data_IF_064263520670
#
_entry.id   IF_064263520670
#
_cell.length_a   1.000
_cell.length_b   1.000
_cell.length_c   1.000
_cell.angle_alpha   90.00
_cell.angle_beta   90.00
_cell.angle_gamma   90.00
#
_symmetry.space_group_name_H-M   'P 1'
#
loop_
_entity.id
_entity.type
_entity.pdbx_description
1 polymer ?
#
# COMPACT_ATOMS: atom_id res chain seq x y z
N UNK A 1 12.74 -26.55 -9.63
CA UNK A 1 13.82 -25.97 -9.15
C UNK A 1 13.58 -24.44 -9.54
N UNK A 2 13.01 -23.51 -8.84
CA UNK A 2 13.11 -22.08 -9.45
C UNK A 2 14.30 -21.18 -9.05
N UNK A 3 15.05 -20.30 -9.50
CA UNK A 3 16.05 -19.72 -9.05
C UNK A 3 15.61 -18.45 -8.50
N UNK A 4 15.29 -18.85 -7.29
CA UNK A 4 14.81 -17.06 -6.92
C UNK A 4 16.10 -16.40 -7.25
N UNK A 5 15.61 -15.51 -7.97
CA UNK A 5 16.56 -14.32 -8.37
C UNK A 5 17.14 -13.46 -6.90
N UNK A 6 17.95 -14.16 -6.50
CA UNK A 6 18.79 -13.41 -5.30
C UNK A 6 19.36 -11.91 -5.55
N UNK A 7 19.14 -11.65 -6.87
CA UNK A 7 20.19 -9.98 -7.29
C UNK A 7 18.62 -8.97 -6.44
N UNK A 8 19.26 -7.43 -5.71
CA UNK A 8 18.98 -6.46 -5.69
C UNK A 8 19.10 -5.61 -6.91
N UNK A 9 17.71 -4.65 -7.17
CA UNK A 9 18.68 -3.38 -8.28
C UNK A 9 18.54 -2.01 -7.51
N UNK A 10 19.57 -1.35 -7.25
CA UNK A 10 19.44 0.33 -6.72
C UNK A 10 18.86 0.65 -8.25
N UNK A 11 18.18 1.95 -7.72
CA UNK A 11 18.07 3.02 -8.70
C UNK A 11 18.27 4.59 -8.19
N UNK A 12 19.84 4.61 -8.28
CA UNK A 12 20.85 5.56 -7.96
C UNK A 12 20.66 7.05 -8.39
N UNK A 13 20.97 8.16 -7.67
CA UNK A 13 21.11 9.25 -8.76
C UNK A 13 22.13 10.53 -7.54
N UNK A 14 22.93 11.22 -7.75
CA UNK A 14 23.83 11.87 -7.25
C UNK A 14 22.95 13.18 -7.70
N UNK A 15 21.97 13.65 -8.61
CA UNK A 15 21.06 14.64 -9.20
C UNK A 15 22.19 15.47 -10.17
N UNK A 16 23.46 14.30 -10.83
CA UNK A 16 24.14 14.97 -12.09
C UNK A 16 23.66 14.58 -13.16
N UNK A 17 23.60 14.88 -13.95
CA UNK A 17 23.23 14.39 -15.58
C UNK A 17 24.93 13.65 -16.38
N UNK A 18 24.20 12.81 -16.71
CA UNK A 18 25.73 11.92 -17.47
C UNK A 18 24.48 11.12 -18.73
N UNK A 19 25.16 11.60 -19.99
CA UNK A 19 24.73 11.46 -21.55
C UNK A 19 24.92 9.90 -21.52
N UNK A 20 25.08 9.07 -20.56
CA UNK A 20 25.43 7.68 -21.26
C UNK A 20 24.50 6.95 -20.00
N UNK A 21 23.48 7.52 -19.08
CA UNK A 21 22.67 6.98 -18.74
C UNK A 21 21.05 6.59 -19.18
N UNK A 22 20.32 6.34 -19.02
CA UNK A 22 19.25 5.89 -19.42
C UNK A 22 18.54 7.31 -19.05
N UNK A 23 17.60 7.56 -20.30
CA UNK A 23 16.70 8.37 -19.97
C UNK A 23 15.82 8.12 -19.59
N UNK A 24 15.51 9.03 -18.47
CA UNK A 24 13.60 9.11 -17.74
C UNK A 24 12.91 9.84 -18.03
N UNK A 25 12.56 9.64 -19.27
CA UNK A 25 11.19 10.30 -20.03
C UNK A 25 10.24 11.26 -19.21
N UNK A 26 9.18 11.93 -19.31
CA UNK A 26 7.75 12.17 -19.14
C UNK A 26 7.12 11.10 -19.97
N UNK A 27 6.46 10.18 -19.32
CA UNK A 27 5.49 9.35 -20.32
C UNK A 27 4.16 10.45 -20.32
N UNK A 28 4.23 11.34 -21.04
CA UNK A 28 2.87 12.07 -21.55
C UNK A 28 3.26 12.12 -23.57
N UNK A 29 4.13 11.41 -24.07
CA UNK A 29 4.26 12.16 -25.44
C UNK A 29 4.66 10.83 -26.05
N UNK A 30 4.24 9.48 -25.71
CA UNK A 30 4.49 8.28 -26.89
C UNK A 30 3.71 7.20 -26.61
N UNK A 31 2.39 7.68 -26.17
CA UNK A 31 1.53 6.07 -26.89
C UNK A 31 1.34 6.79 -28.31
N UNK A 32 1.34 5.77 -29.10
CA UNK A 32 1.09 5.49 -30.65
C UNK A 32 2.29 6.00 -31.93
N UNK A 33 3.89 5.40 -31.75
CA UNK A 33 4.49 4.47 -33.08
C UNK A 33 5.47 3.66 -33.17
N UNK A 34 4.10 2.25 -33.82
CA UNK A 34 4.80 1.30 -34.85
C UNK A 34 5.80 0.10 -34.05
N UNK A 35 5.38 -1.01 -33.85
CA UNK A 35 6.02 -2.32 -33.88
C UNK A 35 6.49 -2.79 -32.85
N UNK A 36 6.28 -3.97 -32.68
CA UNK A 36 6.21 -5.19 -33.46
C UNK A 36 4.83 -5.88 -32.70
N UNK A 37 4.12 -6.63 -33.28
CA UNK A 37 3.40 -7.98 -32.59
C UNK A 37 3.90 -8.81 -32.41
N UNK A 38 3.71 -9.10 -30.99
CA UNK A 38 4.15 -10.41 -30.08
C UNK A 38 2.93 -11.41 -30.18
N UNK A 39 2.62 -12.39 -31.14
CA UNK A 39 1.09 -13.34 -30.89
C UNK A 39 2.06 -14.19 -29.93
N UNK A 40 2.86 -14.63 -29.23
CA UNK A 40 3.82 -15.83 -28.74
C UNK A 40 4.24 -15.12 -27.13
N UNK A 41 4.44 -14.33 -26.61
CA UNK A 41 4.48 -14.22 -25.61
C UNK A 41 5.84 -14.62 -24.57
N UNK A 42 6.94 -14.71 -25.88
CA UNK A 42 8.41 -15.30 -25.34
C UNK A 42 8.77 -13.61 -24.87
N UNK A 43 8.77 -12.47 -25.34
CA UNK A 43 9.74 -11.46 -24.73
C UNK A 43 8.95 -10.31 -24.19
N UNK A 44 9.08 -10.54 -23.29
CA UNK A 44 9.22 -10.02 -21.42
C UNK A 44 8.35 -10.67 -20.16
N UNK A 45 8.77 -11.24 -19.65
CA UNK A 45 8.35 -11.81 -18.42
C UNK A 45 7.43 -10.31 -17.55
N UNK A 46 5.94 -10.75 -17.31
CA UNK A 46 5.91 -9.68 -16.79
C UNK A 46 5.98 -9.33 -15.27
N UNK A 47 7.32 -8.82 -15.34
CA UNK A 47 8.10 -8.61 -13.88
C UNK A 47 7.40 -6.67 -13.71
N UNK A 48 6.63 -6.87 -12.57
CA UNK A 48 6.48 -5.48 -12.37
C UNK A 48 5.60 -4.55 -13.10
N UNK A 49 4.29 -4.59 -13.06
CA UNK A 49 3.12 -3.22 -13.37
C UNK A 49 4.15 -2.09 -12.99
N UNK A 50 4.16 -1.21 -14.03
CA UNK A 50 4.85 0.04 -14.21
C UNK A 50 4.80 0.63 -12.93
N UNK A 51 5.55 0.77 -12.09
CA UNK A 51 5.89 1.53 -11.06
C UNK A 51 6.29 3.39 -11.13
N UNK A 52 5.14 4.11 -11.50
CA UNK A 52 5.21 5.00 -12.16
C UNK A 52 6.72 5.89 -11.53
N UNK A 53 7.78 6.21 -12.45
CA UNK A 53 9.03 6.50 -12.26
C UNK A 53 8.93 7.80 -11.32
N UNK A 54 9.11 8.38 -10.52
CA UNK A 54 8.60 9.05 -9.32
C UNK A 54 9.94 10.37 -9.64
N UNK A 55 11.03 9.54 -9.92
CA UNK A 55 12.15 10.97 -10.41
C UNK A 55 12.94 10.06 -9.52
N UNK A 56 14.75 11.17 -10.17
CA UNK A 56 14.62 12.47 -10.94
C UNK A 56 14.71 12.12 -12.36
N UNK A 57 14.33 12.63 -13.36
CA UNK A 57 13.50 12.32 -15.06
C UNK A 57 14.84 13.02 -15.57
N UNK A 58 14.88 12.54 -16.46
CA UNK A 58 16.57 12.64 -17.69
C UNK A 58 17.45 11.63 -17.13
N UNK A 59 18.40 12.05 -17.93
CA UNK A 59 19.95 10.85 -17.72
C UNK A 59 20.45 11.30 -16.71
N UNK A 60 19.74 11.19 -15.11
CA UNK A 60 20.49 11.17 -13.97
C UNK A 60 20.67 9.85 -13.23
N UNK A 61 19.76 9.09 -13.64
CA UNK A 61 19.64 8.08 -12.26
C UNK A 61 20.92 6.62 -13.19
N UNK A 62 20.99 5.65 -12.26
CA UNK A 62 22.44 4.62 -12.45
C UNK A 62 21.22 3.80 -11.79
N UNK A 63 21.19 2.34 -12.65
CA UNK A 63 21.00 1.38 -12.24
C UNK A 63 21.87 0.21 -11.39
N UNK A 64 22.07 0.18 -10.32
CA UNK A 64 23.26 -0.37 -9.76
C UNK A 64 22.83 -1.57 -9.60
N UNK A 65 22.85 -3.33 -9.81
CA UNK A 65 22.70 -4.69 -9.42
C UNK A 65 23.82 -5.59 -8.63
N UNK A 66 23.08 -5.53 -7.32
CA UNK A 66 24.21 -5.91 -5.84
C UNK A 66 23.72 -7.45 -6.04
N UNK A 67 25.05 -8.36 -5.79
CA UNK A 67 24.67 -9.70 -5.66
C UNK A 67 25.22 -9.56 -3.90
N UNK A 68 24.98 -10.90 -3.56
CA UNK A 68 25.45 -11.15 -2.18
C UNK A 68 26.88 -11.10 -1.90
N UNK A 69 27.21 -10.37 -0.69
CA UNK A 69 26.64 -10.64 0.36
C UNK A 69 25.42 -8.56 0.47
N UNK A 70 25.76 -7.89 -0.78
CA UNK A 70 25.78 -6.80 -0.54
C UNK A 70 23.72 -6.54 -1.37
N UNK A 71 23.03 -7.89 -1.64
CA UNK A 71 21.99 -7.88 -1.99
C UNK A 71 21.24 -8.08 -0.72
N UNK A 72 21.72 -9.09 0.50
CA UNK A 72 20.94 -9.42 1.31
C UNK A 72 21.13 -7.84 2.28
N UNK A 73 22.10 -7.41 2.15
CA UNK A 73 22.14 -6.43 3.10
C UNK A 73 21.14 -5.03 2.81
N UNK A 74 21.06 -4.75 1.41
CA UNK A 74 19.94 -3.85 0.82
C UNK A 74 19.13 -3.96 1.29
N UNK A 75 18.53 -5.46 0.97
CA UNK A 75 17.44 -5.43 1.27
C UNK A 75 16.59 -5.37 2.54
N UNK A 76 17.24 -5.73 3.64
CA UNK A 76 16.85 -5.58 4.51
C UNK A 76 17.48 -4.00 5.47
N UNK A 77 18.10 -3.46 4.43
CA UNK A 77 18.58 -1.95 5.48
C UNK A 77 18.50 -1.01 4.43
N UNK A 78 18.37 -1.21 3.27
CA UNK A 78 18.02 0.24 2.36
C UNK A 78 16.95 0.39 1.85
N UNK A 79 16.59 1.72 2.16
CA UNK A 79 15.07 1.95 1.69
C UNK A 79 15.27 3.18 0.72
N UNK A 80 13.96 3.26 -0.33
CA UNK A 80 13.93 4.68 -1.37
C UNK A 80 14.04 5.98 -0.82
N UNK A 81 14.86 6.76 -0.93
CA UNK A 81 14.87 8.05 -0.59
C UNK A 81 16.02 8.29 0.23
N UNK A 82 16.71 6.78 0.73
CA UNK A 82 18.25 6.83 1.70
C UNK A 82 19.08 7.57 0.88
N UNK A 83 19.91 7.88 1.56
CA UNK A 83 21.41 8.78 1.62
C UNK A 83 22.70 7.09 1.63
N UNK A 84 23.10 6.95 0.27
CA UNK A 84 24.03 5.40 0.80
C UNK A 84 25.17 6.18 0.20
N UNK A 85 26.24 5.21 0.85
CA UNK A 85 27.79 5.23 0.19
C UNK A 85 27.84 3.65 0.02
N UNK A 86 28.11 3.79 -1.72
CA UNK A 86 28.20 2.74 -2.81
C UNK A 86 29.89 2.90 -2.88
N UNK A 87 30.65 1.61 -2.41
CA UNK A 87 32.15 1.35 -2.28
C UNK A 87 32.33 0.40 -3.64
N UNK A 88 33.83 0.49 -4.31
CA UNK A 88 34.07 -0.27 -5.49
C UNK A 88 32.49 -1.31 -6.42
N UNK A 89 31.84 -0.02 -6.88
CA UNK A 89 30.58 -0.36 -8.16
C UNK A 89 31.36 -0.35 -9.26
N UNK A 90 31.52 -1.45 -9.78
CA UNK A 90 31.81 -1.66 -11.10
C UNK A 90 31.40 -1.13 -12.44
N UNK A 91 31.48 0.00 -12.93
CA UNK A 91 30.72 0.72 -13.89
C UNK A 91 30.89 -0.01 -15.38
N UNK A 92 30.10 -0.56 -15.94
CA UNK A 92 30.22 -0.93 -17.41
C UNK A 92 28.75 -0.20 -18.02
N UNK A 93 29.35 -0.35 -19.72
CA UNK A 93 28.32 -0.20 -20.24
C UNK A 93 27.37 -1.49 -20.66
N UNK A 94 26.21 -1.62 -20.94
CA UNK A 94 24.94 -2.66 -20.94
C UNK A 94 25.21 -3.03 -22.52
N UNK A 95 25.22 -4.25 -23.31
CA UNK A 95 25.93 -4.42 -24.08
C UNK A 95 24.80 -4.73 -25.31
N UNK A 96 23.69 -4.42 -24.74
CA UNK A 96 22.33 -4.43 -25.79
C UNK A 96 21.92 -2.84 -26.05
N UNK A 97 22.04 -2.26 -24.95
CA UNK A 97 21.56 -0.74 -25.26
C UNK A 97 22.78 0.60 -25.16
N UNK A 98 24.49 -0.23 -24.84
CA UNK A 98 25.51 0.79 -24.53
C UNK A 98 25.16 2.25 -23.28
N UNK A 99 24.14 1.82 -22.53
CA UNK A 99 24.31 2.34 -21.13
C UNK A 99 24.48 1.92 -20.53
N UNK A 100 25.01 2.71 -19.41
CA UNK A 100 25.85 2.74 -18.40
C UNK A 100 24.75 2.27 -16.86
N UNK A 101 25.60 1.00 -16.83
CA UNK A 101 24.66 0.25 -15.65
C UNK A 101 25.92 -0.02 -14.68
N UNK A 102 25.84 0.21 -13.14
CA UNK A 102 26.70 -0.22 -11.98
C UNK A 102 25.98 -2.33 -11.52
N UNK A 103 27.53 -2.26 -11.37
CA UNK A 103 27.28 -3.76 -10.60
C UNK A 103 28.40 -4.22 -9.17
N UNK A 104 28.01 -4.68 -8.52
CA UNK A 104 28.57 -4.87 -7.14
C UNK A 104 28.43 -6.82 -6.74
N UNK A 105 29.55 -7.30 -7.32
CA UNK A 105 29.51 -8.57 -6.86
C UNK A 105 30.35 -8.96 -5.56
N UNK A 106 30.24 -9.84 -5.01
CA UNK A 106 30.88 -10.46 -3.81
C UNK A 106 32.11 -10.06 -4.16
N UNK A 107 33.13 -9.55 -3.05
CA UNK A 107 34.54 -9.50 -3.03
C UNK A 107 35.37 -10.93 -2.78
N UNK A 108 36.08 -11.26 -3.75
CA UNK A 108 37.06 -12.40 -3.85
C UNK A 108 37.43 -12.51 -2.46
N UNK A 109 38.37 -11.52 -2.04
CA UNK A 109 38.93 -11.63 -0.71
C UNK A 109 38.58 -11.49 0.52
N UNK A 110 37.60 -10.97 0.54
CA UNK A 110 36.60 -10.59 1.82
C UNK A 110 35.43 -10.67 1.38
N UNK A 111 34.91 -12.62 1.08
CA UNK A 111 33.53 -12.31 0.35
C UNK A 111 31.86 -11.90 1.43
N UNK A 112 32.55 -11.87 3.09
CA UNK A 112 31.66 -11.16 4.15
C UNK A 112 31.35 -9.53 4.12
N UNK A 113 32.15 -9.38 3.19
CA UNK A 113 32.37 -7.58 3.41
C UNK A 113 31.35 -6.59 2.87
N UNK A 114 30.67 -6.58 3.07
CA UNK A 114 29.33 -5.37 2.88
C UNK A 114 29.84 -4.23 2.24
N UNK A 115 29.68 -3.58 1.10
CA UNK A 115 30.55 -2.16 0.61
C UNK A 115 29.35 -1.37 0.32
N UNK A 116 28.25 -1.55 1.12
CA UNK A 116 27.21 -0.60 0.78
C UNK A 116 26.78 -0.34 2.05
N UNK A 117 26.82 0.99 2.45
CA UNK A 117 26.65 1.85 3.88
C UNK A 117 25.53 2.68 3.58
N UNK A 118 24.75 2.40 4.70
CA UNK A 118 23.54 3.82 4.93
C UNK A 118 24.64 5.25 5.61
N UNK A 119 24.20 5.99 5.11
CA UNK A 119 24.41 7.89 5.22
C UNK A 119 23.75 8.03 6.64
N UNK A 120 23.90 7.77 7.73
CA UNK A 120 23.36 8.88 8.87
C UNK A 120 23.37 10.06 9.04
N UNK A 121 22.53 10.82 9.82
CA UNK A 121 22.41 12.01 10.41
C UNK A 121 23.49 12.85 10.92
N UNK A 122 24.94 11.85 11.51
CA UNK A 122 25.90 12.45 11.56
C UNK A 122 27.02 12.56 10.73
N UNK A 123 26.81 12.37 9.58
CA UNK A 123 27.35 12.47 8.29
C UNK A 123 26.74 14.10 7.70
N UNK A 124 26.25 14.74 8.33
CA UNK A 124 25.64 16.22 7.74
C UNK A 124 26.73 17.05 7.69
N UNK A 125 27.72 16.86 7.87
CA UNK A 125 28.72 17.59 8.23
C UNK A 125 29.98 17.31 6.84
N UNK A 126 29.85 16.36 6.05
CA UNK A 126 30.59 16.19 5.09
C UNK A 126 30.49 16.91 3.63
N UNK A 127 30.92 17.32 3.19
CA UNK A 127 30.80 18.40 2.10
C UNK A 127 29.60 17.59 0.96
N UNK A 128 30.46 16.50 0.62
CA UNK A 128 29.75 15.59 -0.30
C UNK A 128 28.23 15.21 -0.33
N UNK A 129 27.61 14.63 0.89
CA UNK A 129 26.67 14.74 1.51
C UNK A 129 25.56 15.89 1.40
N UNK A 130 26.13 17.28 1.67
CA UNK A 130 25.51 18.37 2.05
C UNK A 130 25.41 19.08 0.58
N UNK A 131 26.31 18.83 -0.42
CA UNK A 131 26.70 19.28 -1.42
C UNK A 131 24.81 18.26 -2.58
N UNK A 132 25.37 17.01 -2.25
CA UNK A 132 24.16 16.44 -2.82
C UNK A 132 22.72 16.80 -2.63
N UNK A 133 22.42 16.47 -0.97
CA UNK A 133 21.36 17.02 -0.54
C UNK A 133 20.89 18.45 -1.37
N UNK A 134 21.82 19.38 -1.54
CA UNK A 134 21.84 20.66 -2.37
C UNK A 134 21.33 20.74 -3.56
N UNK A 135 22.36 20.28 -4.29
CA UNK A 135 21.68 19.42 -5.74
C UNK A 135 20.40 18.44 -6.04
N UNK A 136 19.56 17.87 -4.53
CA UNK A 136 18.69 17.32 -4.46
C UNK A 136 17.35 18.17 -4.65
N UNK A 137 17.84 19.13 -3.41
CA UNK A 137 16.87 20.32 -3.15
C UNK A 137 16.66 21.43 -4.44
N UNK A 138 17.45 21.56 -5.45
CA UNK A 138 17.50 22.11 -6.40
C UNK A 138 16.72 21.95 -7.30
N UNK A 139 17.01 20.55 -7.92
CA UNK A 139 16.52 19.91 -8.89
C UNK A 139 14.51 19.72 -8.77
N UNK A 140 14.41 19.48 -7.58
CA UNK A 140 13.35 19.41 -6.64
C UNK A 140 12.27 20.71 -7.00
N UNK A 141 13.12 21.76 -6.08
CA UNK A 141 12.89 23.49 -6.39
C UNK A 141 12.33 23.64 -8.12
N UNK A 142 13.18 23.36 -8.96
CA UNK A 142 13.57 23.65 -10.23
C UNK A 142 12.08 22.70 -11.10
N UNK A 143 12.33 21.63 -10.99
CA UNK A 143 10.91 21.11 -11.51
C UNK A 143 9.74 21.32 -10.97
N UNK A 144 9.60 21.95 -9.88
CA UNK A 144 7.90 22.57 -9.18
C UNK A 144 7.61 23.89 -9.75
N UNK A 145 8.92 24.22 -9.90
CA UNK A 145 8.91 25.75 -11.38
C UNK A 145 7.73 25.58 -12.28
N UNK A 146 8.79 24.81 -12.93
CA UNK A 146 8.82 24.11 -14.29
C UNK A 146 6.85 23.51 -14.56
N UNK A 147 6.88 22.65 -13.68
CA UNK A 147 5.32 22.26 -13.53
C UNK A 147 4.08 23.70 -12.99
N UNK A 148 4.66 24.33 -12.20
CA UNK A 148 3.68 25.70 -11.92
C UNK A 148 3.70 26.61 -12.83
N UNK A 149 5.18 26.59 -14.33
CA UNK A 149 4.81 27.75 -15.43
C UNK A 149 4.16 26.81 -16.14
N UNK A 150 4.36 25.94 -16.48
CA UNK A 150 3.47 24.76 -17.49
C UNK A 150 2.23 25.24 -17.20
N UNK A 151 1.60 25.03 -15.85
CA UNK A 151 0.05 24.96 -15.66
C UNK A 151 -0.20 27.10 -15.70
N UNK A 152 0.73 27.61 -15.21
CA UNK A 152 0.50 29.07 -15.97
C UNK A 152 0.48 29.68 -17.21
N UNK A 153 0.89 28.48 -18.37
CA UNK A 153 0.75 28.87 -19.43
C UNK A 153 -0.65 28.45 -20.32
N UNK A 154 -0.57 27.09 -19.79
CA UNK A 154 -1.99 26.36 -19.55
C UNK A 154 -3.12 26.57 -18.75
N UNK A 155 -3.13 28.19 -18.55
CA UNK A 155 -4.45 29.31 -18.38
C UNK A 155 -5.12 28.52 -16.88
N UNK A 156 -4.91 29.21 -16.10
CA UNK A 156 -5.52 29.24 -14.42
C UNK A 156 -5.43 30.96 -13.69
N UNK A 157 -6.02 31.37 -15.06
CA UNK A 157 -5.88 32.74 -14.76
C UNK A 157 -7.28 33.45 -13.47
N UNK A 158 -7.60 33.87 -12.35
CA UNK A 158 -8.15 34.35 -11.53
C UNK A 158 -8.60 35.22 -12.10
N UNK A 159 -9.50 35.42 -12.75
CA UNK A 159 -10.41 36.84 -12.90
C UNK A 159 -12.19 36.56 -13.53
N UNK A 160 -12.88 36.93 -12.20
CA UNK A 160 -14.17 37.08 -11.98
C UNK A 160 -14.88 37.47 -13.29
N UNK A 161 -15.83 36.71 -13.85
CA UNK A 161 -16.89 36.92 -14.86
C UNK A 161 -17.64 35.62 -15.29
N UNK A 162 -19.14 35.52 -15.26
CA UNK A 162 -20.05 33.96 -14.75
C UNK A 162 -20.17 33.66 -16.75
N UNK A 163 -19.19 32.79 -16.79
CA UNK A 163 -20.21 31.97 -18.41
C UNK A 163 -21.23 31.17 -17.88
N UNK A 164 -22.28 31.73 -18.69
CA UNK A 164 -23.50 30.93 -18.08
C UNK A 164 -23.99 29.47 -18.61
N UNK A 165 -22.86 28.84 -19.68
CA UNK A 165 -23.42 28.60 -20.80
C UNK A 165 -22.89 26.74 -20.12
N UNK A 166 -22.14 26.65 -19.66
CA UNK A 166 -21.49 24.94 -18.79
C UNK A 166 -22.60 24.70 -17.92
N UNK A 167 -22.90 25.16 -17.13
CA UNK A 167 -23.97 24.38 -16.32
C UNK A 167 -25.33 24.00 -16.71
N UNK A 168 -25.58 24.31 -18.18
CA UNK A 168 -26.94 24.01 -18.35
C UNK A 168 -26.27 22.60 -19.55
N UNK A 169 -25.40 22.45 -20.19
CA UNK A 169 -24.59 21.65 -20.77
C UNK A 169 -24.74 20.28 -19.86
N UNK A 170 -24.19 20.03 -18.54
CA UNK A 170 -23.95 19.12 -17.77
C UNK A 170 -25.01 18.86 -17.05
N UNK A 171 -26.33 19.45 -17.00
CA UNK A 171 -27.60 19.49 -16.74
C UNK A 171 -28.77 18.82 -17.60
N UNK A 172 -28.08 19.29 -18.78
CA UNK A 172 -28.72 18.33 -19.82
C UNK A 172 -27.95 16.90 -20.24
N UNK A 173 -26.57 16.45 -20.33
CA UNK A 173 -26.23 15.53 -20.22
C UNK A 173 -26.16 14.57 -19.44
N UNK A 174 -26.76 14.80 -17.69
CA UNK A 174 -27.02 14.10 -16.46
C UNK A 174 -28.27 13.95 -17.15
N UNK A 175 -29.27 14.81 -17.51
CA UNK A 175 -30.53 14.20 -17.85
C UNK A 175 -30.73 13.34 -18.97
N UNK A 176 -29.99 13.26 -20.13
CA UNK A 176 -29.89 12.22 -20.81
C UNK A 176 -29.55 10.81 -20.47
N UNK A 177 -28.09 11.01 -19.75
CA UNK A 177 -28.13 9.74 -19.18
C UNK A 177 -28.94 9.13 -18.34
N UNK A 178 -29.96 9.77 -17.00
CA UNK A 178 -30.78 9.32 -16.50
C UNK A 178 -32.21 8.78 -17.32
N UNK A 179 -32.43 9.69 -18.41
CA UNK A 179 -33.36 8.27 -19.78
C UNK A 179 -32.93 7.39 -20.30
N UNK A 180 -31.70 7.72 -20.49
CA UNK A 180 -30.69 6.35 -21.05
C UNK A 180 -31.26 5.21 -19.81
N UNK A 181 -30.90 5.57 -19.01
CA UNK A 181 -30.55 4.53 -17.94
C UNK A 181 -32.28 4.00 -17.93
N UNK A 182 -33.48 4.74 -17.32
CA UNK A 182 -35.23 4.53 -17.31
C UNK A 182 -35.45 3.52 -18.72
N UNK A 183 -35.00 3.95 -19.89
CA UNK A 183 -35.21 3.26 -21.20
C UNK A 183 -34.80 1.78 -20.63
N UNK A 184 -33.34 1.66 -20.79
CA UNK A 184 -32.90 0.24 -20.35
C UNK A 184 -33.37 0.02 -19.49
N UNK A 185 -33.86 0.15 -18.25
CA UNK A 185 -34.60 -0.41 -17.33
C UNK A 185 -36.26 -1.18 -17.67
N UNK A 186 -36.47 -0.14 -18.31
CA UNK A 186 -37.92 -0.21 -18.61
C UNK A 186 -37.80 -1.65 -19.96
N UNK A 187 -36.55 -1.60 -20.87
CA UNK A 187 -36.40 -2.57 -21.73
C UNK A 187 -36.13 -4.60 -20.80
N UNK A 188 -35.49 -4.09 -19.76
CA UNK A 188 -35.26 -5.23 -18.93
C UNK A 188 -36.83 -5.85 -18.31
N UNK A 189 -37.42 -4.61 -17.94
CA UNK A 189 -38.87 -4.76 -17.19
C UNK A 189 -39.89 -5.71 -18.68
N UNK A 190 -39.41 -5.05 -19.60
CA UNK A 190 -40.18 -5.51 -20.74
C UNK A 190 -39.66 -7.12 -21.12
N UNK A 191 -38.45 -7.55 -20.78
CA UNK A 191 -37.74 -8.84 -21.38
C UNK A 191 -38.49 -9.80 -19.96
N UNK A 192 -38.72 -8.95 -18.66
CA UNK A 192 -38.89 -10.07 -17.55
C UNK A 192 -40.41 -10.50 -17.43
N UNK A 193 -41.67 -9.64 -18.46
CA UNK A 193 -42.77 -10.38 -18.90
C UNK A 193 -43.61 -11.05 -19.55
N UNK A 194 -41.96 -11.43 -20.42
CA UNK A 194 -42.15 -12.72 -21.57
C UNK A 194 -41.78 -14.01 -21.54
N UNK A 195 -41.22 -14.07 -20.30
CA UNK A 195 -41.24 -15.69 -19.89
C UNK A 195 -42.10 -16.11 -18.49
N UNK A 196 -43.53 -15.65 -18.33
CA UNK A 196 -44.10 -16.40 -17.75
C UNK A 196 -44.64 -17.69 -17.86
N UNK A 197 -44.29 -18.65 -17.69
CA UNK A 197 -44.87 -20.23 -18.23
C UNK A 197 -43.88 -21.50 -18.02
N UNK A 198 -43.05 -21.05 -16.65
CA UNK A 198 -42.90 -22.63 -15.89
C UNK A 198 -42.69 -22.47 -14.55
N UNK A 199 -42.86 -23.49 -13.99
CA UNK A 199 -43.61 -23.70 -12.77
C UNK A 199 -42.29 -23.26 -11.52
N UNK A 200 -42.17 -22.71 -10.39
CA UNK A 200 -41.43 -22.15 -9.11
C UNK A 200 -40.22 -23.35 -8.76
N UNK A 201 -38.96 -22.59 -8.18
CA UNK A 201 -38.39 -23.07 -7.18
C UNK A 201 -38.13 -21.77 -6.85
N UNK A 202 -38.43 -21.82 -5.37
CA UNK A 202 -38.19 -19.70 -4.99
C UNK A 202 -36.63 -20.05 -5.11
N UNK A 203 -36.31 -19.13 -6.23
CA UNK A 203 -34.87 -18.69 -5.85
C UNK A 203 -34.69 -17.22 -5.55
N UNK A 204 -34.88 -16.67 -4.12
CA UNK A 204 -34.79 -15.23 -3.40
C UNK A 204 -33.53 -14.99 -2.54
N UNK A 205 -32.70 -16.43 -2.63
CA UNK A 205 -31.17 -16.10 -2.33
C UNK A 205 -30.56 -16.32 -4.13
N UNK A 206 -29.64 -15.26 -4.29
CA UNK A 206 -28.38 -15.64 -4.96
C UNK A 206 -27.80 -14.30 -5.49
N UNK A 207 -28.55 -12.67 -5.38
CA UNK A 207 -27.69 -11.40 -6.37
C UNK A 207 -27.02 -11.42 -5.27
N UNK A 208 -26.79 -11.34 -3.49
CA UNK A 208 -25.96 -10.63 -2.57
C UNK A 208 -24.84 -11.63 -2.11
N UNK A 209 -24.78 -12.75 -2.47
CA UNK A 209 -22.91 -13.41 -2.34
C UNK A 209 -22.00 -13.37 -3.05
N UNK A 210 -22.38 -12.53 -4.39
CA UNK A 210 -21.61 -12.25 -5.31
C UNK A 210 -20.06 -11.73 -4.48
N UNK A 211 -19.03 -11.56 -5.19
CA UNK A 211 -18.10 -10.54 -4.69
C UNK A 211 -18.15 -9.37 -5.71
N UNK A 212 -17.58 -7.98 -4.72
CA UNK A 212 -18.01 -6.85 -5.60
C UNK A 212 -16.91 -7.03 -6.32
N UNK A 213 -16.90 -6.81 -8.03
CA UNK A 213 -16.30 -6.86 -8.85
C UNK A 213 -15.13 -5.60 -9.04
N UNK A 214 -15.42 -4.18 -8.30
CA UNK A 214 -14.47 -3.41 -8.21
C UNK A 214 -12.81 -4.10 -7.82
N UNK A 215 -13.01 -4.85 -7.03
CA UNK A 215 -12.07 -5.21 -5.76
C UNK A 215 -11.56 -6.34 -6.42
N UNK A 216 -10.35 -6.69 -6.55
CA UNK A 216 -9.67 -7.80 -6.85
C UNK A 216 -7.98 -7.95 -5.89
N UNK A 217 -8.75 -9.32 -5.48
CA UNK A 217 -7.17 -9.82 -5.28
C UNK A 217 -6.24 -10.47 -5.51
N UNK A 218 -5.18 -10.56 -5.61
CA UNK A 218 -4.21 -11.53 -6.67
C UNK A 218 -4.04 -12.50 -6.35
N UNK A 219 -3.53 -13.61 -7.25
CA UNK A 219 -3.78 -15.22 -7.01
C UNK A 219 -4.98 -15.56 -6.77
N UNK A 220 -5.23 -15.15 -8.39
CA UNK A 220 -7.45 -15.69 -8.56
C UNK A 220 -7.24 -17.50 -8.26
N UNK A 221 -5.99 -17.85 -8.53
CA UNK A 221 -5.89 -19.60 -8.75
C UNK A 221 -5.93 -20.41 -6.99
N UNK A 222 -5.17 -19.38 -6.15
CA UNK A 222 -5.67 -19.83 -4.65
C UNK A 222 -7.21 -19.68 -3.93
N UNK A 223 -7.63 -20.92 -3.47
CA UNK A 223 -8.81 -20.90 -2.78
C UNK A 223 -8.91 -20.05 -1.75
N UNK A 224 -10.28 -19.95 -1.46
CA UNK A 224 -10.67 -18.16 -0.55
C UNK A 224 -10.98 -19.57 1.08
N UNK A 225 -10.26 -19.38 1.87
CA UNK A 225 -10.83 -20.11 3.27
C UNK A 225 -11.38 -18.82 3.94
N UNK A 226 -12.07 -19.44 4.87
CA UNK A 226 -12.96 -18.66 6.06
C UNK A 226 -12.30 -18.11 7.02
N UNK A 227 -12.65 -17.13 7.58
CA UNK A 227 -11.58 -16.72 9.02
C UNK A 227 -12.00 -17.55 9.84
N UNK A 228 -13.43 -18.00 10.05
CA UNK A 228 -13.61 -19.09 11.07
C UNK A 228 -12.28 -20.77 10.82
N UNK A 229 -11.28 -20.83 9.75
CA UNK A 229 -10.71 -21.24 9.55
C UNK A 229 -9.39 -20.81 9.78
N UNK A 230 -9.06 -19.86 9.24
CA UNK A 230 -8.15 -19.23 9.73
C UNK A 230 -7.42 -18.05 11.16
N UNK A 231 -8.22 -18.38 11.70
CA UNK A 231 -8.36 -18.00 13.23
C UNK A 231 -7.64 -19.29 14.15
N UNK A 232 -8.57 -20.73 14.17
CA UNK A 232 -7.96 -21.46 14.83
C UNK A 232 -6.66 -22.41 14.23
N UNK A 233 -6.33 -22.22 12.80
CA UNK A 233 -5.14 -22.92 11.93
C UNK A 233 -4.55 -24.03 12.80
N UNK A 234 -5.26 -25.14 12.48
CA UNK A 234 -3.90 -26.68 13.24
C UNK A 234 -2.88 -26.16 13.35
N UNK A 235 -2.24 -25.86 11.61
CA UNK A 235 -1.13 -26.31 11.34
C UNK A 235 -0.10 -25.15 12.53
N UNK A 236 -0.53 -24.45 13.15
CA UNK A 236 0.11 -24.07 13.96
C UNK A 236 1.07 -24.92 14.94
N UNK A 237 0.09 -26.10 15.55
CA UNK A 237 0.08 -27.24 16.59
C UNK A 237 1.54 -28.13 15.49
N UNK A 238 2.65 -28.29 16.27
CA UNK A 238 3.69 -29.19 15.89
C UNK A 238 3.57 -29.95 17.04
N UNK A 239 3.96 -31.82 16.28
CA UNK A 239 4.41 -32.53 17.22
C UNK A 239 5.85 -32.74 16.35
N UNK A 240 5.78 -33.19 17.45
CA UNK A 240 7.78 -33.91 17.35
C UNK A 240 8.03 -35.18 17.39
N UNK A 241 8.97 -35.90 17.47
CA UNK A 241 8.94 -37.14 18.08
C UNK A 241 9.10 -37.34 19.68
N UNK A 242 9.32 -38.30 20.25
CA UNK A 242 8.86 -37.94 22.20
C UNK A 242 7.97 -37.21 22.45
N UNK A 243 6.55 -37.19 22.16
CA UNK A 243 4.94 -36.42 22.17
C UNK A 243 5.43 -35.11 22.52
N UNK A 244 6.36 -34.04 22.17
CA UNK A 244 6.60 -32.91 22.73
C UNK A 244 5.46 -32.45 21.55
N UNK A 245 4.66 -31.69 22.12
CA UNK A 245 3.54 -31.01 21.35
C UNK A 245 3.72 -29.43 21.92
N UNK A 246 3.84 -28.35 20.74
CA UNK A 246 3.87 -26.98 21.04
C UNK A 246 2.92 -26.16 19.82
N UNK A 247 2.99 -25.35 20.11
CA UNK A 247 1.53 -24.60 18.85
C UNK A 247 2.94 -23.05 18.77
N UNK A 248 2.67 -22.95 17.45
CA UNK A 248 3.67 -21.59 16.95
C UNK A 248 2.41 -20.49 17.14
N UNK A 249 2.95 -19.06 17.82
CA UNK A 249 1.84 -17.95 17.55
C UNK A 249 1.56 -17.87 16.75
N UNK A 250 2.44 -17.91 15.58
CA UNK A 250 2.02 -17.58 13.92
C UNK A 250 2.86 -18.35 13.11
N UNK A 251 2.86 -18.06 11.86
CA UNK A 251 3.38 -18.73 10.65
C UNK A 251 3.60 -17.81 9.43
N UNK A 252 3.97 -16.69 9.86
CA UNK A 252 3.76 -16.06 8.39
C UNK A 252 3.06 -16.03 7.05
N UNK A 253 1.75 -16.90 7.08
CA UNK A 253 0.93 -17.46 6.00
C UNK A 253 0.04 -16.59 5.28
N UNK A 254 0.29 -16.60 4.17
CA UNK A 254 -0.58 -15.61 3.36
C UNK A 254 -2.14 -16.71 3.01
N UNK A 255 -3.66 -15.98 2.95
CA UNK A 255 -4.23 -16.34 2.97
C UNK A 255 -5.19 -15.10 1.51
N UNK A 256 -6.37 -16.27 1.21
CA UNK A 256 -7.10 -15.04 0.63
C UNK A 256 -8.55 -15.49 1.04
N UNK A 257 -9.62 -14.67 1.12
CA UNK A 257 -10.84 -14.76 1.77
C UNK A 257 -11.52 -13.67 1.29
N UNK A 258 -13.46 -14.15 1.38
CA UNK A 258 -14.22 -13.69 0.75
C UNK A 258 -15.11 -12.75 2.29
N UNK A 259 -14.65 -11.30 2.38
CA UNK A 259 -15.08 -11.00 4.13
C UNK A 259 -15.92 -9.23 3.55
N UNK A 260 -16.67 -9.21 5.03
CA UNK A 260 -17.37 -8.08 4.57
C UNK A 260 -16.57 -7.15 5.82
N UNK A 261 -16.53 -5.77 5.69
CA UNK A 261 -15.68 -4.55 6.49
C UNK A 261 -16.68 -4.57 7.57
N UNK A 262 -16.85 -4.66 8.81
CA UNK A 262 -18.00 -3.64 9.64
C UNK A 262 -17.15 -3.31 10.77
N UNK A 263 -16.27 -2.73 10.76
CA UNK A 263 -16.14 -1.44 11.53
C UNK A 263 -14.44 -1.05 10.99
N UNK A 264 -13.76 0.40 11.73
CA UNK A 264 -12.90 0.74 10.88
C UNK A 264 -12.09 1.63 11.86
N UNK A 265 -10.91 1.43 11.66
CA UNK A 265 -9.87 2.29 13.01
C UNK A 265 -8.76 3.43 12.51
N UNK A 266 -8.45 4.59 12.35
CA UNK A 266 -9.11 5.58 13.47
C UNK A 266 -10.74 5.65 12.98
N UNK A 267 -11.69 6.08 13.92
CA UNK A 267 -12.97 6.28 13.67
C UNK A 267 -13.16 7.93 12.62
N UNK A 268 -11.97 8.66 12.59
CA UNK A 268 -12.23 9.61 11.78
C UNK A 268 -11.63 9.48 10.34
N UNK A 269 -11.90 9.23 9.01
CA UNK A 269 -11.27 8.71 7.92
C UNK A 269 -10.06 9.83 7.85
N UNK A 270 -10.17 11.33 8.44
CA UNK A 270 -9.04 12.02 8.17
C UNK A 270 -7.53 11.51 8.66
N UNK A 271 -7.93 10.40 9.72
CA UNK A 271 -6.82 10.35 10.92
C UNK A 271 -5.97 8.48 9.89
N UNK A 272 -6.69 8.36 8.53
CA UNK A 272 -6.33 7.43 7.93
C UNK A 272 -4.65 7.64 7.57
N UNK A 273 -4.35 9.03 7.08
CA UNK A 273 -3.30 8.87 6.61
C UNK A 273 -2.82 9.75 8.06
N UNK A 274 -1.21 9.40 7.98
CA UNK A 274 -0.19 9.88 9.30
C UNK A 274 0.85 10.33 8.58
N UNK A 275 1.82 11.31 9.41
CA UNK A 275 3.19 11.37 9.35
C UNK A 275 3.83 10.55 9.31
N UNK A 276 5.06 10.59 7.98
CA UNK A 276 5.99 9.03 8.64
C UNK A 276 6.95 10.08 9.49
N UNK A 277 7.26 9.13 10.46
CA UNK A 277 7.99 9.59 11.45
C UNK A 277 9.15 7.93 11.38
N UNK A 278 10.56 8.40 11.64
CA UNK A 278 10.98 7.31 11.13
C UNK A 278 11.45 6.62 12.85
N UNK A 279 11.60 5.28 12.63
CA UNK A 279 11.60 5.05 14.65
C UNK A 279 13.10 5.25 15.26
N UNK A 280 14.33 5.57 14.30
CA UNK A 280 15.13 5.91 14.84
C UNK A 280 15.28 7.28 15.36
N UNK A 281 14.24 8.46 15.69
CA UNK A 281 13.78 9.55 15.65
C UNK A 281 13.82 9.60 17.10
N UNK A 282 12.56 8.55 17.65
CA UNK A 282 12.53 8.10 19.07
C UNK A 282 13.02 7.70 20.31
N UNK A 283 14.89 7.56 19.80
CA UNK A 283 15.57 7.11 20.87
C UNK A 283 16.49 7.65 21.44
N UNK A 284 16.61 8.82 20.57
CA UNK A 284 18.14 9.58 20.15
C UNK A 284 18.08 11.35 20.49
N UNK A 285 15.89 11.89 20.76
CA UNK A 285 16.41 13.42 20.93
C UNK A 285 16.07 13.60 22.26
N UNK A 286 17.17 13.63 23.38
CA UNK A 286 17.04 14.47 24.00
C UNK A 286 17.01 15.99 23.99
N UNK A 287 15.84 16.40 24.51
CA UNK A 287 15.38 17.77 24.36
C UNK A 287 14.99 18.80 23.24
N UNK A 288 14.36 17.97 21.65
CA UNK A 288 13.76 18.83 21.01
C UNK A 288 12.88 17.69 20.45
N UNK A 289 12.02 16.98 20.72
CA UNK A 289 10.98 16.30 20.43
C UNK A 289 9.78 16.93 19.71
N UNK A 290 9.90 18.44 19.92
CA UNK A 290 8.44 18.75 19.29
C UNK A 290 8.28 19.39 18.40
N UNK A 291 9.43 19.45 17.56
CA UNK A 291 9.19 20.27 16.16
C UNK A 291 8.78 19.86 14.46
N UNK A 292 9.16 18.33 14.95
CA UNK A 292 8.30 17.51 13.51
C UNK A 292 6.86 17.62 13.42
N UNK A 293 6.08 18.47 13.38
CA UNK A 293 4.62 18.51 13.01
C UNK A 293 4.22 18.59 11.84
N UNK A 294 2.91 17.80 11.99
CA UNK A 294 2.67 17.87 10.31
C UNK A 294 2.50 18.76 9.09
N UNK A 295 2.86 20.20 9.78
CA UNK A 295 2.94 20.95 8.89
C UNK A 295 4.63 21.46 8.63
N UNK A 296 5.58 20.80 8.68
CA UNK A 296 6.98 20.46 8.41
C UNK A 296 7.61 20.09 7.34
N UNK A 297 7.76 21.09 6.25
CA UNK A 297 8.15 20.88 5.01
C UNK A 297 8.87 19.61 4.40
N UNK A 298 7.89 19.00 3.78
CA UNK A 298 9.30 17.73 3.03
C UNK A 298 8.53 16.33 3.80
N UNK A 299 7.83 16.20 5.04
CA UNK A 299 7.13 15.71 5.81
C UNK A 299 6.47 14.36 4.72
N UNK A 300 7.10 13.14 4.97
CA UNK A 300 6.58 12.06 4.21
C UNK A 300 5.26 11.70 4.84
N UNK A 301 4.10 11.23 3.79
CA UNK A 301 2.94 10.64 4.36
C UNK A 301 3.11 9.02 4.37
N UNK A 302 2.14 8.19 5.31
CA UNK A 302 1.44 7.02 5.25
C UNK A 302 0.48 6.83 5.43
N UNK A 303 -0.08 5.74 4.85
CA UNK A 303 -1.27 5.09 5.00
C UNK A 303 -1.22 4.42 6.12
N UNK A 304 -2.19 4.68 7.64
CA UNK A 304 -2.20 3.26 8.24
C UNK A 304 -3.56 3.44 8.92
N UNK A 305 -4.26 2.69 8.82
CA UNK A 305 -5.79 2.14 9.10
C UNK A 305 -6.01 0.95 9.28
N UNK A 306 -7.05 0.51 9.83
CA UNK A 306 -7.29 -0.81 10.40
C UNK A 306 -8.70 -1.27 9.75
N UNK A 307 -9.14 -2.15 9.51
CA UNK A 307 -10.57 -2.38 9.05
C UNK A 307 -10.43 -3.62 9.73
N UNK A 308 -12.01 -3.72 10.53
CA UNK A 308 -12.58 -5.28 11.26
C UNK A 308 -13.22 -5.68 10.31
N UNK A 309 -12.97 -6.99 10.23
CA UNK A 309 -13.89 -7.65 9.37
C UNK A 309 -14.25 -9.45 9.55
N UNK A 310 -15.39 -9.71 8.80
CA UNK A 310 -15.95 -10.79 8.90
C UNK A 310 -16.01 -12.00 7.83
N UNK A 311 -16.12 -12.95 8.27
CA UNK A 311 -17.11 -13.90 6.90
C UNK A 311 -17.83 -13.53 5.91
N UNK A 312 -18.21 -13.54 4.77
CA UNK A 312 -19.03 -12.93 3.61
C UNK A 312 -20.37 -14.02 4.11
N UNK A 313 -19.86 -14.81 4.32
CA UNK A 313 -21.56 -15.79 4.70
C UNK A 313 -21.02 -16.44 6.40
N UNK A 314 -22.05 -15.98 6.95
CA UNK A 314 -22.08 -16.35 8.07
C UNK A 314 -23.63 -17.48 8.36
N UNK A 315 -23.60 -18.37 8.60
CA UNK A 315 -24.74 -19.40 9.09
C UNK A 315 -25.99 -18.84 10.10
N UNK A 316 -27.19 -18.28 10.18
CA UNK A 316 -27.62 -18.30 11.35
C UNK A 316 -26.91 -19.40 12.19
N UNK A 317 -26.97 -18.68 13.88
CA UNK A 317 -26.20 -19.47 15.05
C UNK A 317 -24.86 -20.09 14.91
N UNK A 318 -24.33 -19.18 13.96
CA UNK A 318 -22.28 -19.49 13.69
C UNK A 318 -21.99 -18.04 14.42
N UNK A 319 -21.02 -18.21 15.52
CA UNK A 319 -20.11 -17.12 16.15
C UNK A 319 -19.64 -16.11 14.83
N UNK A 320 -19.64 -14.78 15.32
CA UNK A 320 -19.07 -13.79 14.06
C UNK A 320 -17.85 -13.95 14.58
N UNK A 321 -16.50 -14.75 13.93
CA UNK A 321 -15.36 -14.57 13.97
C UNK A 321 -15.09 -13.59 13.10
N UNK A 322 -14.19 -12.51 13.75
CA UNK A 322 -13.60 -10.88 13.40
C UNK A 322 -12.41 -11.15 14.00
N UNK A 323 -11.25 -10.52 12.31
CA UNK A 323 -10.38 -9.65 12.37
C UNK A 323 -9.67 -8.97 11.95
N UNK A 324 -8.91 -7.84 12.53
CA UNK A 324 -8.60 -6.56 12.30
C UNK A 324 -7.31 -6.88 11.06
N UNK A 325 -7.92 -6.23 10.05
CA UNK A 325 -6.48 -6.44 8.91
C UNK A 325 -5.99 -4.95 9.09
N UNK A 326 -5.00 -4.64 9.65
CA UNK A 326 -3.81 -3.60 8.90
C UNK A 326 -3.84 -3.23 7.85
N UNK A 327 -4.08 -1.92 7.45
CA UNK A 327 -3.63 -1.53 6.17
C UNK A 327 -2.93 -0.25 5.83
N UNK A 328 -1.64 -0.11 5.49
CA UNK A 328 -0.65 1.04 5.92
C UNK A 328 0.38 0.29 4.52
N UNK A 329 1.47 1.68 4.37
CA UNK A 329 2.18 1.71 3.63
C UNK A 329 2.11 1.55 1.83
N UNK A 330 3.37 1.00 0.97
CA UNK A 330 2.39 0.64 -0.25
C UNK A 330 1.58 -0.32 -0.31
N UNK A 331 1.16 -1.91 0.71
CA UNK A 331 -0.34 -2.24 0.55
C UNK A 331 -1.26 -1.28 0.31
N UNK A 332 -1.23 -0.30 1.25
CA UNK A 332 -2.44 0.75 1.14
C UNK A 332 -2.75 1.41 0.00
N UNK A 333 -1.41 1.76 -0.22
CA UNK A 333 -1.37 2.65 -1.84
C UNK A 333 -1.89 1.44 -2.55
N UNK A 334 -1.41 0.38 -2.64
CA UNK A 334 -1.69 -0.55 -4.06
C UNK A 334 -3.34 -0.86 -3.96
N UNK A 335 -3.98 -0.62 -2.65
CA UNK A 335 -5.17 -0.83 -2.07
C UNK A 335 -5.79 0.09 -3.05
N UNK A 336 -5.51 1.71 -2.47
CA UNK A 336 -6.30 2.59 -2.75
C UNK A 336 -6.01 3.08 -4.19
N UNK A 337 -5.14 3.15 -4.53
CA UNK A 337 -4.47 3.78 -6.14
C UNK A 337 -4.47 5.31 -5.58
N UNK A 338 -3.97 6.16 -4.87
CA UNK A 338 -3.78 7.07 -3.81
C UNK A 338 -2.51 7.10 -3.16
N UNK A 339 -1.45 8.20 -3.47
CA UNK A 339 -0.79 8.51 -2.43
C UNK A 339 -0.72 9.00 -0.79
N UNK A 340 -0.49 9.03 0.26
CA UNK A 340 -0.77 9.45 1.19
C UNK A 340 -0.72 10.84 1.43
N UNK A 341 -1.16 11.33 2.02
CA UNK A 341 -1.21 13.30 2.36
C UNK A 341 -2.15 13.74 3.44
N UNK A 342 -1.59 14.41 3.75
CA UNK A 342 -2.36 15.37 4.65
C UNK A 342 -3.78 15.68 4.32
N UNK A 343 -4.72 14.83 4.60
CA UNK A 343 -6.16 14.41 4.45
C UNK A 343 -7.01 16.19 5.05
N UNK A 344 -6.44 16.45 6.32
CA UNK A 344 -7.41 17.31 6.74
C UNK A 344 -6.62 18.51 6.04
N UNK A 345 -6.27 18.79 5.17
CA UNK A 345 -5.60 20.01 4.54
C UNK A 345 -6.23 19.98 2.76
N UNK A 346 -5.73 18.60 2.37
CA UNK A 346 -5.84 18.29 0.86
C UNK A 346 -7.80 17.83 0.97
N UNK A 347 -8.44 18.60 0.94
CA UNK A 347 -9.99 18.26 0.66
C UNK A 347 -10.28 17.20 -0.56
N UNK A 348 -9.67 17.37 -1.85
CA UNK A 348 -9.63 16.30 -2.83
C UNK A 348 -9.38 15.19 -3.02
N UNK A 349 -8.40 14.98 -1.84
CA UNK A 349 -7.58 13.75 -1.52
C UNK A 349 -8.57 12.94 -0.67
N UNK A 350 -8.88 13.77 0.31
CA UNK A 350 -10.37 12.87 1.21
C UNK A 350 -11.80 12.92 0.41
N UNK A 351 -11.72 13.47 -0.61
CA UNK A 351 -13.16 13.09 -1.25
C UNK A 351 -12.66 11.35 -1.88
N UNK A 352 -11.75 11.49 -2.76
CA UNK A 352 -11.40 10.52 -3.88
C UNK A 352 -11.12 8.91 -2.05
N UNK A 353 -11.04 9.43 -1.28
CA UNK A 353 -9.87 8.89 0.08
C UNK A 353 -11.81 8.29 0.37
N UNK A 354 -13.05 8.83 0.15
CA UNK A 354 -13.92 8.43 0.85
C UNK A 354 -14.93 7.69 -0.29
N UNK A 355 -14.61 7.86 -1.72
CA UNK A 355 -15.45 7.35 -2.77
C UNK A 355 -15.08 6.27 -3.02
N UNK A 356 -13.67 5.81 -3.03
CA UNK A 356 -12.63 4.64 -2.50
C UNK A 356 -12.91 3.21 -1.66
N UNK A 357 -12.74 4.23 -0.40
CA UNK A 357 -13.58 3.31 0.81
C UNK A 357 -15.11 2.71 1.19
N UNK A 358 -16.31 3.79 0.04
CA UNK A 358 -17.44 2.90 0.05
C UNK A 358 -17.84 2.51 -1.14
N UNK A 359 -16.67 2.05 -2.05
CA UNK A 359 -16.62 0.38 -2.44
C UNK A 359 -15.83 -0.90 -1.96
N UNK A 360 -15.40 -0.79 -0.73
CA UNK A 360 -14.90 -1.45 0.13
C UNK A 360 -16.26 -1.65 0.98
N UNK A 361 -17.09 -0.95 2.00
CA UNK A 361 -17.69 -1.03 2.65
C UNK A 361 -19.04 -0.25 2.84
N UNK A 362 -19.57 0.11 1.36
CA UNK A 362 -20.64 0.74 1.19
C UNK A 362 -21.22 2.38 2.12
N UNK A 363 -22.15 1.73 2.95
CA UNK A 363 -22.90 2.62 3.59
C UNK A 363 -22.77 2.79 5.05
N UNK A 364 -21.16 2.07 5.63
CA UNK A 364 -20.77 2.32 6.63
C UNK A 364 -20.48 3.36 7.77
N UNK A 365 -19.85 4.24 6.76
CA UNK A 365 -19.53 5.48 7.51
C UNK A 365 -21.00 6.22 8.08
N UNK A 366 -21.88 6.37 6.88
CA UNK A 366 -23.24 7.20 7.34
C UNK A 366 -23.56 6.12 8.13
N UNK A 367 -23.82 4.72 8.36
CA UNK A 367 -24.51 4.23 9.63
C UNK A 367 -23.49 4.13 10.84
N UNK A 368 -22.12 4.44 10.79
CA UNK A 368 -21.55 4.67 12.16
C UNK A 368 -21.59 6.03 13.12
N UNK A 369 -21.72 7.16 11.64
CA UNK A 369 -22.18 8.58 12.14
C UNK A 369 -23.58 8.34 13.03
N UNK A 370 -24.67 7.96 12.34
CA UNK A 370 -25.57 7.56 13.05
C UNK A 370 -25.79 6.77 14.52
N UNK A 371 -25.13 6.34 15.13
CA UNK A 371 -24.90 5.75 15.86
C UNK A 371 -25.53 4.33 15.78
N UNK A 372 -25.73 3.62 15.03
CA UNK A 372 -26.49 2.52 14.44
C UNK A 372 -25.58 1.47 14.63
N UNK A 373 -26.21 0.09 15.12
CA UNK A 373 -25.43 -0.92 14.97
C UNK A 373 -25.13 -1.63 13.95
N UNK A 374 -23.90 -1.45 13.62
CA UNK A 374 -23.70 -2.20 12.08
C UNK A 374 -23.31 -3.65 12.01
N UNK A 375 -23.82 -4.22 12.96
CA UNK A 375 -23.86 -5.73 12.96
C UNK A 375 -25.18 -6.05 12.96
N UNK A 376 -26.14 -6.02 13.09
CA UNK A 376 -27.44 -5.92 12.54
C UNK A 376 -28.10 -5.87 11.36
N UNK A 377 -28.14 -4.94 10.55
CA UNK A 377 -27.59 -4.69 9.08
C UNK A 377 -26.71 -4.68 8.34
N UNK A 378 -27.04 -5.85 7.85
CA UNK A 378 -25.15 -6.35 7.16
C UNK A 378 -25.25 -4.55 6.01
N UNK A 379 -23.69 -3.73 5.73
CA UNK A 379 -23.89 -2.77 5.21
C UNK A 379 -24.30 -2.96 3.66
N UNK A 380 -25.03 -1.91 3.34
CA UNK A 380 -25.26 -2.32 1.50
C UNK A 380 -24.19 -2.66 0.83
N UNK A 381 -22.79 -3.13 1.49
CA UNK A 381 -21.72 -3.60 0.60
C UNK A 381 -21.55 -4.67 0.15
N UNK A 382 -21.14 -5.03 -0.99
CA UNK A 382 -21.29 -6.79 -1.95
C UNK A 382 -19.82 -6.95 -0.70
N UNK A 383 -19.79 -8.34 -0.20
CA UNK A 383 -18.36 -8.90 0.23
C UNK A 383 -17.55 -8.82 -0.93
N UNK A 384 -16.41 -8.30 -0.67
CA UNK A 384 -15.26 -8.77 -1.58
C UNK A 384 -13.80 -9.95 -1.02
N UNK A 385 -13.49 -10.15 -2.53
CA UNK A 385 -12.26 -11.36 -1.97
C UNK A 385 -10.58 -10.60 -2.13
N UNK A 386 -9.69 -10.94 -0.58
CA UNK A 386 -9.26 -10.09 -0.58
C UNK A 386 -7.72 -11.01 -0.09
N UNK A 387 -6.59 -10.45 -0.25
CA UNK A 387 -5.38 -11.72 0.28
C UNK A 387 -5.26 -10.83 1.49
N UNK A 388 -5.23 -11.86 2.38
CA UNK A 388 -4.58 -11.66 4.11
C UNK A 388 -3.24 -12.12 4.92
N UNK A 389 -2.34 -11.60 4.71
CA UNK A 389 -1.41 -12.07 5.51
C UNK A 389 -1.36 -11.70 6.77
N UNK A 390 -0.56 -12.70 7.22
CA UNK A 390 -0.12 -12.81 8.95
C UNK A 390 1.18 -12.51 9.12
N UNK A 391 1.31 -12.30 10.20
CA UNK A 391 2.71 -12.23 10.60
C UNK A 391 2.81 -11.59 12.28
N UNK A 392 3.74 -11.59 13.35
CA UNK A 392 3.82 -11.10 14.38
C UNK A 392 4.87 -10.39 14.73
N UNK A 393 3.68 -9.50 16.17
CA UNK A 393 4.63 -8.48 16.19
C UNK A 393 5.14 -8.62 17.66
N UNK A 394 6.20 -8.31 18.34
CA UNK A 394 6.23 -8.47 20.05
C UNK A 394 5.67 -8.01 20.78
N UNK A 395 4.97 -8.55 21.92
CA UNK A 395 4.72 -7.81 22.95
C UNK A 395 5.03 -7.17 23.94
N UNK A 396 4.60 -5.83 24.07
CA UNK A 396 4.86 -4.76 25.34
C UNK A 396 5.76 -5.63 26.47
N UNK A 397 4.59 -6.87 27.19
CA UNK A 397 4.91 -7.57 28.56
C UNK A 397 6.11 -7.80 28.67
N UNK A 398 7.09 -7.90 27.46
CA UNK A 398 8.58 -8.69 27.40
C UNK A 398 9.34 -7.65 27.74
N UNK A 399 9.14 -6.68 27.98
CA UNK A 399 10.01 -5.17 28.32
C UNK A 399 10.27 -5.30 29.72
N UNK A 400 9.78 -5.91 30.52
CA UNK A 400 9.99 -5.59 32.26
C UNK A 400 10.31 -6.50 33.06
N UNK A 401 11.38 -7.47 32.16
CA UNK A 401 12.40 -8.91 32.96
C UNK A 401 13.79 -8.49 33.09
N UNK A 402 14.36 -7.41 32.85
CA UNK A 402 15.57 -7.14 32.77
C UNK A 402 15.82 -5.03 33.10
N UNK A 403 14.66 -4.56 33.75
CA UNK A 403 14.95 -2.94 33.63
C UNK A 403 14.80 -3.04 35.33
N UNK A 404 15.88 -2.23 36.28
CA UNK A 404 15.97 -2.23 37.34
C UNK A 404 16.44 -0.94 37.06
N UNK A 405 15.30 -0.39 36.75
CA UNK A 405 15.55 1.13 36.63
C UNK A 405 13.85 1.93 36.48
N UNK A 406 13.60 2.32 38.13
CA UNK A 406 12.66 2.96 39.02
C UNK A 406 12.54 4.14 37.96
N UNK A 407 11.99 4.59 37.17
CA UNK A 407 11.42 5.92 37.11
C UNK A 407 9.96 6.13 36.64
N UNK A 408 9.40 7.12 37.71
CA UNK A 408 8.09 7.13 38.24
C UNK A 408 7.21 7.90 36.43
N UNK A 409 7.45 7.58 35.55
CA UNK A 409 6.49 8.09 34.22
C UNK A 409 5.23 6.88 34.12
N UNK A 410 4.32 7.36 34.65
CA UNK A 410 2.60 6.75 34.65
C UNK A 410 2.67 6.47 32.95
N UNK A 411 2.79 6.07 32.30
CA UNK A 411 2.49 5.61 30.95
C UNK A 411 1.93 4.56 30.94
N UNK A 412 0.09 4.93 30.95
CA UNK A 412 -1.42 4.25 30.66
C UNK A 412 -0.92 3.13 29.98
N UNK A 413 -0.18 2.32 29.93
CA UNK A 413 -0.13 1.06 29.08
C UNK A 413 -1.40 -0.02 29.60
N UNK A 414 -1.83 -0.03 27.69
CA UNK A 414 -2.70 -0.41 27.90
C UNK A 414 -2.95 -2.08 28.48
N UNK A 415 -4.13 -1.59 30.09
CA UNK A 415 -3.83 -2.83 30.74
C UNK A 415 -4.36 -4.43 29.95
N UNK A 416 -3.15 -5.22 29.82
CA UNK A 416 -4.07 -6.25 29.04
C UNK A 416 -3.72 -7.06 30.47
N UNK A 417 -5.35 -7.76 30.27
CA UNK A 417 -5.65 -8.32 31.80
C UNK A 417 -4.92 -9.19 32.27
N UNK A 418 -5.20 -9.73 33.54
CA UNK A 418 -4.10 -10.49 34.49
C UNK A 418 -4.03 -11.82 33.77
N UNK A 419 -4.87 -12.29 32.30
CA UNK A 419 -4.85 -13.60 31.65
C UNK A 419 -3.59 -13.94 30.57
N UNK A 420 -3.18 -12.71 30.06
CA UNK A 420 -2.59 -12.27 28.90
C UNK A 420 -1.00 -13.34 29.30
N UNK A 421 -0.97 -12.89 30.61
CA UNK A 421 0.87 -13.38 31.40
C UNK A 421 0.99 -14.66 31.25
N UNK A 422 0.05 -15.74 31.30
CA UNK A 422 0.68 -17.05 31.76
C UNK A 422 0.80 -17.51 30.23
N UNK A 423 0.62 -17.54 29.15
CA UNK A 423 0.44 -17.95 27.80
C UNK A 423 1.51 -17.22 26.63
N UNK A 424 1.56 -15.80 26.81
CA UNK A 424 1.95 -15.14 25.93
C UNK A 424 3.59 -15.51 25.56
N UNK A 425 3.93 -16.28 24.42
CA UNK A 425 5.55 -16.19 23.93
C UNK A 425 6.08 -15.04 23.67
N UNK A 426 5.55 -13.52 23.90
CA UNK A 426 6.48 -12.80 23.80
C UNK A 426 5.79 -12.07 22.13
N UNK A 427 4.77 -12.29 21.58
CA UNK A 427 4.62 -12.24 20.67
C UNK A 427 2.91 -12.39 20.65
N UNK A 428 2.90 -11.33 19.55
CA UNK A 428 1.05 -10.91 19.18
C UNK A 428 0.79 -11.15 17.54
N UNK A 429 -0.28 -12.41 17.69
CA UNK A 429 -0.70 -12.41 16.03
C UNK A 429 -1.15 -11.36 15.30
N UNK A 430 -0.89 -11.21 14.23
CA UNK A 430 -1.56 -9.72 13.42
C UNK A 430 -2.33 -10.27 11.98
N UNK A 431 -2.65 -9.70 11.87
CA UNK A 431 -3.31 -9.73 10.28
C UNK A 431 -2.93 -8.35 9.52
N UNK A 432 -2.47 -8.41 8.24
CA UNK A 432 -3.04 -7.20 7.24
C UNK A 432 -3.40 -7.50 5.83
N UNK A 433 -3.91 -6.70 5.14
CA UNK A 433 -4.60 -7.06 3.70
C UNK A 433 -2.94 -6.82 2.95
N UNK A 434 -3.10 -7.24 2.00
CA UNK A 434 -1.83 -7.19 0.94
C UNK A 434 -2.65 -7.89 -0.19
N UNK A 435 -2.16 -6.90 -1.76
CA UNK A 435 -2.29 -7.67 -3.32
C UNK A 435 -3.59 -7.32 -2.99
N UNK A 436 -4.02 -6.30 -2.66
CA UNK A 436 -5.61 -6.53 -2.78
C UNK A 436 -6.04 -4.77 -3.92
N UNK A 437 -6.68 -4.52 -4.60
CA UNK A 437 -6.81 -3.28 -5.32
C UNK A 437 -8.24 -3.05 -5.71
N UNK A 438 -8.22 -1.86 -5.49
CA UNK A 438 -9.83 -1.35 -5.89
C UNK A 438 -10.39 -0.32 -7.66
N UNK A 439 -10.31 -1.26 -8.13
CA UNK A 439 -10.25 -1.22 -10.11
C UNK A 439 -11.60 0.29 -9.56
N UNK A 440 -11.31 1.39 -10.98
CA UNK A 440 -12.30 2.36 -11.15
C UNK A 440 -13.35 1.99 -12.53
N UNK A 441 -14.16 1.98 -12.17
CA UNK A 441 -15.39 1.68 -13.53
C UNK A 441 -14.88 2.26 -14.82
#
# INVERSE_FOLDING_TARGET
>A
MFYQDDRVHLYVTDYTVNKSLFDYGDKSDEENEGGTDDTFGFLTRPTREKRAWQGPRGRMTLQVTLWDPHSYYARENVTEDGYILLRNVHIKADKMNGLLEGVMHTDKKYPEKVDVRLLEDDHQDDPRVVELKTRKREYWRQNRTNKRKLAEDFGDGDDGKPKKNSKQRRKELHRQKKQQEQRKQQQQNKSLQREEGQSEIPSTMNKSNRPNPYIQAKDPARGCRKISEILPNESHNISLPDNIQYRLPFQCVKYRSTVRVVDYFPPNIADFSVPYIPEYSSVYSSDNEDDITPETPGVRWEWRFCLLVEDAQILPGQPREQIKLFVSGSDAEFLLKLDAVNLRKNKEAFIRLQEKLCILWGDLEERKSQGMDTQQKGPSQLPFTCCIKEWGVRCACRTDVGSYHNDGSDRECAVVGPEHNRECLGWERRFALFGTTINEE
#
